data_IF_146662082287
#
_entry.id   IF_146662082287
#
_cell.length_a   1.000
_cell.length_b   1.000
_cell.length_c   1.000
_cell.angle_alpha   90.00
_cell.angle_beta   90.00
_cell.angle_gamma   90.00
#
_symmetry.space_group_name_H-M   'P 1'
#
loop_
_entity.id
_entity.type
_entity.pdbx_description
1 polymer ?
#
# COMPACT_ATOMS: atom_id res chain seq x y z
N UNK A 1 -3.74 -45.62 -28.33
CA UNK A 1 -4.09 -45.24 -26.95
C UNK A 1 -3.16 -44.56 -26.30
N UNK A 2 -3.07 -43.73 -26.57
CA UNK A 2 -3.40 -43.13 -24.85
C UNK A 2 -2.77 -43.89 -23.39
N UNK A 3 -2.01 -43.12 -22.93
CA UNK A 3 -1.91 -42.82 -21.13
C UNK A 3 -1.86 -42.06 -20.93
N UNK A 4 -2.73 -40.99 -20.76
CA UNK A 4 -2.49 -39.45 -20.97
C UNK A 4 -2.33 -39.07 -18.77
N UNK A 5 -1.10 -38.95 -18.42
CA UNK A 5 -1.22 -38.86 -17.10
C UNK A 5 -1.53 -37.50 -16.54
N UNK A 6 -2.79 -37.60 -15.99
CA UNK A 6 -3.42 -36.26 -15.57
C UNK A 6 -2.96 -35.89 -14.23
N UNK A 7 -2.16 -35.09 -14.31
CA UNK A 7 -1.98 -34.35 -13.15
C UNK A 7 -2.80 -33.37 -12.81
N UNK A 8 -3.53 -33.84 -11.51
CA UNK A 8 -4.72 -33.22 -10.97
C UNK A 8 -4.13 -31.58 -10.95
N UNK A 9 -5.26 -30.69 -10.58
CA UNK A 9 -4.81 -29.22 -10.53
C UNK A 9 -4.52 -29.14 -8.94
N UNK A 10 -3.08 -28.31 -8.36
CA UNK A 10 -2.85 -28.18 -7.39
C UNK A 10 -3.85 -26.92 -6.46
N UNK A 11 -3.89 -27.46 -5.77
CA UNK A 11 -4.48 -27.23 -4.24
C UNK A 11 -4.42 -26.28 -3.92
N UNK A 12 -4.98 -25.45 -3.64
CA UNK A 12 -4.97 -24.35 -3.20
C UNK A 12 -3.79 -23.96 -2.42
N UNK A 13 -3.04 -23.29 -2.77
CA UNK A 13 -1.71 -22.96 -2.45
C UNK A 13 -1.76 -22.81 -1.32
N UNK A 14 -0.65 -23.24 -0.50
CA UNK A 14 -0.24 -22.72 1.06
C UNK A 14 0.36 -21.48 1.46
N UNK A 15 -0.28 -20.97 1.94
CA UNK A 15 -0.05 -19.40 2.30
C UNK A 15 1.07 -19.62 3.31
N UNK A 16 2.05 -18.45 2.86
CA UNK A 16 2.81 -18.27 3.36
C UNK A 16 3.08 -18.31 4.86
N UNK A 17 3.72 -17.78 5.66
CA UNK A 17 3.82 -17.45 6.87
C UNK A 17 3.53 -16.10 6.98
N UNK A 18 4.14 -15.28 6.57
CA UNK A 18 4.17 -14.13 6.24
C UNK A 18 2.57 -14.02 5.94
N UNK A 19 1.89 -14.03 5.15
CA UNK A 19 0.40 -13.93 4.84
C UNK A 19 -0.38 -14.33 6.40
N UNK A 20 -0.11 -15.51 6.86
CA UNK A 20 -0.45 -15.51 8.04
C UNK A 20 -0.50 -14.87 8.99
N UNK A 21 0.85 -14.12 9.42
CA UNK A 21 0.85 -13.21 10.17
C UNK A 21 -0.20 -11.93 9.65
N UNK A 22 0.06 -11.69 8.70
CA UNK A 22 -1.64 -10.31 8.54
C UNK A 22 -2.83 -10.94 8.65
N UNK A 23 -3.22 -12.01 8.65
CA UNK A 23 -4.47 -12.28 9.02
C UNK A 23 -5.18 -11.52 10.19
N UNK A 24 -3.47 -11.68 11.62
CA UNK A 24 -3.89 -11.16 12.85
C UNK A 24 -3.66 -9.56 12.78
N UNK A 25 -3.60 -9.18 11.64
CA UNK A 25 -3.67 -7.24 11.95
C UNK A 25 -5.18 -6.92 12.13
N UNK A 26 -5.44 -6.20 13.05
CA UNK A 26 -6.59 -5.24 13.50
C UNK A 26 -7.36 -4.71 12.25
N UNK A 27 -8.71 -5.15 12.96
CA UNK A 27 -9.57 -4.33 11.85
C UNK A 27 -10.93 -5.17 11.52
N UNK A 28 -11.91 -4.73 10.84
CA UNK A 28 -12.86 -5.73 9.98
C UNK A 28 -12.97 -5.97 8.79
N UNK A 29 -11.69 -5.66 7.95
CA UNK A 29 -11.48 -6.39 6.75
C UNK A 29 -11.87 -7.77 6.22
N UNK A 30 -12.53 -7.81 5.45
CA UNK A 30 -12.25 -9.41 4.78
C UNK A 30 -11.33 -10.43 5.00
N UNK A 31 -10.88 -11.52 4.96
CA UNK A 31 -9.87 -12.17 4.47
C UNK A 31 -9.16 -12.19 3.36
N UNK A 32 -9.84 -11.96 2.27
CA UNK A 32 -9.35 -11.73 1.19
C UNK A 32 -8.77 -10.57 0.49
N UNK A 33 -9.00 -9.81 1.34
CA UNK A 33 -8.62 -8.14 1.36
C UNK A 33 -7.00 -7.98 1.94
N UNK A 34 -7.32 -8.62 3.06
CA UNK A 34 -5.95 -8.99 3.39
C UNK A 34 -4.89 -9.60 2.81
N UNK A 35 -5.29 -10.68 2.38
CA UNK A 35 -4.90 -11.44 1.23
C UNK A 35 -3.88 -10.90 0.18
N UNK A 36 -4.79 -9.93 -0.35
CA UNK A 36 -4.73 -9.04 -1.54
C UNK A 36 -3.89 -8.17 -1.18
N UNK A 37 -3.75 -7.58 -0.11
CA UNK A 37 -2.48 -6.66 0.31
C UNK A 37 -1.70 -7.23 0.15
N UNK A 38 -1.37 -8.63 1.32
CA UNK A 38 -0.16 -9.31 1.62
C UNK A 38 0.91 -9.52 -0.01
N UNK A 39 -0.22 -9.91 -0.72
CA UNK A 39 0.66 -10.22 -1.93
C UNK A 39 1.29 -9.08 -2.41
N UNK A 40 0.44 -7.99 -2.43
CA UNK A 40 0.82 -6.59 -2.94
C UNK A 40 2.19 -5.93 -2.02
N UNK A 41 2.31 -6.55 -0.51
CA UNK A 41 3.24 -5.92 0.04
C UNK A 41 4.55 -6.91 -0.35
N UNK A 42 4.59 -7.86 -0.08
CA UNK A 42 5.88 -9.12 -0.79
C UNK A 42 5.99 -8.56 -2.52
N UNK A 43 5.00 -8.20 -3.16
CA UNK A 43 5.76 -7.37 -4.16
C UNK A 43 6.15 -5.94 -4.24
N UNK A 44 6.04 -5.18 -3.66
CA UNK A 44 6.72 -4.39 -3.28
C UNK A 44 8.17 -4.20 -2.59
N UNK A 45 8.16 -5.25 -1.36
CA UNK A 45 9.35 -5.65 -0.66
C UNK A 45 10.49 -5.94 -1.31
N UNK A 46 10.06 -6.81 -1.91
CA UNK A 46 10.85 -7.61 -2.95
C UNK A 46 10.95 -8.69 -2.63
N UNK A 47 10.16 -9.40 -1.73
CA UNK A 47 9.90 -10.60 -1.52
C UNK A 47 9.76 -11.90 -2.73
N UNK A 48 9.35 -11.41 -3.91
CA UNK A 48 9.60 -11.80 -5.23
C UNK A 48 10.77 -12.66 -5.48
N UNK A 49 11.34 -13.83 -5.93
CA UNK A 49 12.48 -13.91 -6.31
C UNK A 49 13.21 -12.99 -7.99
N UNK A 50 14.14 -12.48 -7.19
CA UNK A 50 14.81 -11.47 -8.30
C UNK A 50 14.64 -10.06 -7.77
N UNK A 51 14.00 -9.85 -7.58
CA UNK A 51 13.85 -8.38 -7.19
C UNK A 51 14.41 -8.34 -6.23
N UNK A 52 16.08 -8.39 -6.32
CA UNK A 52 16.67 -8.10 -4.77
C UNK A 52 16.89 -6.03 -4.22
N UNK A 53 16.80 -5.32 -5.13
CA UNK A 53 17.68 -4.06 -5.28
C UNK A 53 16.32 -3.00 -6.49
N UNK A 54 15.84 -2.04 -5.93
CA UNK A 54 15.07 -1.30 -5.83
C UNK A 54 14.92 0.16 -5.28
N UNK A 55 14.62 1.19 -6.19
CA UNK A 55 14.18 2.19 -5.44
C UNK A 55 13.63 2.40 -4.08
N UNK A 56 14.09 3.06 -2.98
CA UNK A 56 13.71 2.65 -1.61
C UNK A 56 13.21 1.51 -0.83
N UNK A 57 13.71 0.71 -1.48
CA UNK A 57 13.52 -0.78 -0.54
C UNK A 57 13.10 -0.79 0.79
N UNK A 58 14.67 -0.42 1.35
CA UNK A 58 14.36 -0.52 2.97
C UNK A 58 13.59 0.70 3.43
N UNK A 59 13.05 1.79 2.98
CA UNK A 59 12.16 2.39 3.34
C UNK A 59 10.84 1.66 3.80
N UNK A 60 10.63 0.68 2.15
CA UNK A 60 9.50 -0.14 2.46
C UNK A 60 9.17 -1.66 3.18
N UNK A 61 10.54 -2.07 3.45
CA UNK A 61 10.41 -2.58 4.10
C UNK A 61 10.42 -3.03 6.02
N UNK A 62 10.36 -1.09 6.28
CA UNK A 62 10.44 -0.66 7.37
C UNK A 62 9.08 -0.47 7.81
N UNK A 63 7.58 -0.06 6.54
CA UNK A 63 6.49 0.23 7.38
C UNK A 63 5.61 -1.59 7.46
N UNK A 64 5.13 -0.99 9.29
CA UNK A 64 4.64 -2.17 9.61
C UNK A 64 2.89 -1.50 9.54
N UNK A 65 2.39 -2.55 8.65
CA UNK A 65 0.90 -2.66 8.80
C UNK A 65 0.19 -2.81 10.18
N UNK A 66 -0.72 -1.77 10.80
CA UNK A 66 -1.39 -1.64 11.48
C UNK A 66 -3.01 -1.84 11.45
N UNK A 67 -3.77 -1.10 10.49
CA UNK A 67 -5.41 -2.06 10.24
C UNK A 67 -5.54 -1.57 9.08
N UNK A 68 -6.30 -2.54 8.84
CA UNK A 68 -7.27 -2.79 7.40
C UNK A 68 -8.58 -2.99 7.94
N UNK A 69 -9.34 -1.44 7.58
CA UNK A 69 -10.89 -1.40 7.44
C UNK A 69 -11.69 -1.21 6.42
N UNK A 70 -13.31 -1.65 6.65
CA UNK A 70 -14.01 -1.38 5.14
C UNK A 70 -15.64 -0.34 6.09
N UNK A 71 -15.83 0.54 5.46
CA UNK A 71 -17.37 1.02 5.90
C UNK A 71 -18.03 1.17 4.90
N UNK A 72 -19.51 1.27 4.84
CA UNK A 72 -19.91 1.78 3.93
C UNK A 72 -20.11 3.40 3.62
N UNK A 73 -20.41 3.69 2.50
CA UNK A 73 -20.62 5.24 2.50
C UNK A 73 -21.74 6.08 2.50
N UNK A 74 -21.75 6.74 3.43
CA UNK A 74 -23.96 7.54 3.88
C UNK A 74 -23.84 7.93 2.48
N UNK A 75 -23.30 8.55 1.78
CA UNK A 75 -23.59 9.23 0.33
C UNK A 75 -23.32 8.48 -0.30
N UNK A 76 -23.14 7.49 -0.51
CA UNK A 76 -22.99 6.43 -1.91
C UNK A 76 -23.13 5.11 -1.23
N UNK A 77 -24.46 4.68 -1.14
CA UNK A 77 -25.17 3.67 -0.26
C UNK A 77 -24.39 2.16 -0.91
N UNK A 78 -23.94 2.32 -2.25
CA UNK A 78 -23.39 1.17 -3.09
C UNK A 78 -22.12 0.79 -3.06
N UNK A 79 -20.93 2.05 -2.65
CA UNK A 79 -19.75 2.26 -2.36
C UNK A 79 -19.35 1.84 -0.88
N UNK A 80 -18.18 1.48 -0.93
CA UNK A 80 -17.09 1.10 0.38
C UNK A 80 -16.01 2.27 0.52
N UNK A 81 -15.94 2.54 1.94
CA UNK A 81 -14.45 3.29 2.20
C UNK A 81 -13.50 2.41 2.85
N UNK A 82 -12.43 2.45 2.08
CA UNK A 82 -11.28 1.39 2.68
C UNK A 82 -10.27 2.36 3.08
N UNK A 83 -10.28 2.08 4.65
CA UNK A 83 -9.13 3.00 6.01
C UNK A 83 -7.76 1.53 6.25
N UNK A 84 -6.50 1.90 5.21
CA UNK A 84 -5.26 1.36 5.61
C UNK A 84 -4.47 1.65 6.31
N UNK A 85 -3.79 1.74 7.59
CA UNK A 85 -2.85 2.43 8.63
C UNK A 85 -1.33 1.50 8.70
N UNK A 86 -0.32 2.38 8.11
CA UNK A 86 1.17 1.90 8.10
C UNK A 86 1.40 2.68 9.39
N UNK A 87 2.46 2.00 10.34
CA UNK A 87 3.62 2.79 10.83
C UNK A 87 4.96 2.92 10.22
N UNK A 88 5.73 3.55 10.65
CA UNK A 88 7.22 3.21 10.49
C UNK A 88 7.86 4.32 11.17
N UNK A 89 9.58 4.28 11.56
CA UNK A 89 10.44 5.64 12.09
C UNK A 89 10.64 6.26 11.20
N UNK A 90 11.17 7.75 11.23
CA UNK A 90 11.85 8.40 9.71
C UNK A 90 13.39 7.86 10.49
N UNK A 91 14.26 7.46 9.45
CA UNK A 91 15.13 7.03 9.55
C UNK A 91 16.14 7.74 8.78
N UNK A 92 17.68 7.36 8.74
CA UNK A 92 19.04 8.31 8.11
C UNK A 92 18.56 8.42 6.48
N UNK A 93 18.24 7.33 5.89
CA UNK A 93 18.13 7.10 4.40
C UNK A 93 16.67 8.20 3.92
N UNK A 94 16.09 8.70 4.92
CA UNK A 94 14.54 9.30 4.63
C UNK A 94 14.88 10.74 4.77
N UNK A 95 15.89 11.27 5.33
CA UNK A 95 15.59 12.85 5.48
C UNK A 95 16.59 13.44 4.46
N UNK A 96 16.17 14.50 4.10
CA UNK A 96 17.01 15.77 3.84
C UNK A 96 18.10 16.45 4.59
N UNK A 97 18.81 17.15 3.78
CA UNK A 97 20.00 18.57 4.03
C UNK A 97 19.68 18.98 5.79
N UNK A 98 18.50 19.03 6.02
CA UNK A 98 17.94 19.80 7.04
C UNK A 98 17.87 18.74 8.02
N UNK A 99 17.86 17.85 8.12
CA UNK A 99 17.56 16.37 9.30
C UNK A 99 16.30 15.89 9.61
N UNK A 100 15.43 16.55 8.30
CA UNK A 100 13.96 15.98 8.49
C UNK A 100 13.51 15.15 7.46
N UNK A 101 12.66 13.97 7.36
CA UNK A 101 12.53 13.41 6.13
C UNK A 101 11.88 14.45 5.19
N UNK A 102 12.61 14.06 4.16
CA UNK A 102 12.63 14.51 2.96
C UNK A 102 11.23 14.49 2.03
N UNK A 103 10.90 15.76 1.33
CA UNK A 103 9.37 15.63 0.91
C UNK A 103 9.42 14.62 -0.02
N UNK A 104 10.40 14.08 -1.11
CA UNK A 104 10.05 13.02 -1.61
C UNK A 104 10.02 11.86 -1.24
N UNK A 105 10.52 11.44 0.17
CA UNK A 105 10.22 10.13 1.16
C UNK A 105 8.74 10.32 1.34
N UNK A 106 8.51 11.39 2.16
CA UNK A 106 6.95 11.52 1.95
C UNK A 106 6.37 10.94 0.90
N UNK A 107 6.36 11.73 -0.48
CA UNK A 107 5.59 11.42 -1.35
C UNK A 107 5.23 9.84 -1.85
N UNK A 108 6.61 9.34 -1.87
CA UNK A 108 7.26 8.34 -1.93
C UNK A 108 6.09 6.86 -0.87
N UNK A 109 6.18 7.36 0.13
CA UNK A 109 5.46 6.88 1.05
C UNK A 109 3.83 6.65 1.23
N UNK A 110 3.92 8.01 0.52
CA UNK A 110 1.99 8.69 -0.22
C UNK A 110 1.94 7.17 -1.39
N UNK A 111 2.44 7.11 -1.99
CA UNK A 111 2.51 6.63 -3.23
C UNK A 111 2.33 5.47 -2.95
N UNK A 112 3.22 4.17 -2.22
CA UNK A 112 3.26 3.02 -1.62
C UNK A 112 2.06 2.49 -0.86
N UNK A 113 2.04 3.47 -0.09
CA UNK A 113 0.71 3.00 1.00
C UNK A 113 -0.82 3.39 0.64
N UNK A 114 -1.31 3.90 -0.18
CA UNK A 114 -2.48 3.99 -1.25
C UNK A 114 -2.67 3.48 -2.25
N UNK A 115 -1.19 2.55 -2.61
CA UNK A 115 -1.49 1.43 -3.50
C UNK A 115 -2.04 0.63 -2.87
N UNK A 116 -0.82 0.27 -1.97
CA UNK A 116 -1.96 -0.47 -0.47
C UNK A 116 -2.85 -0.71 -0.38
N UNK A 117 -3.81 0.21 -0.22
CA UNK A 117 -4.92 0.81 0.40
C UNK A 117 -5.98 0.26 -0.86
N UNK A 118 -5.25 0.60 -2.15
CA UNK A 118 -6.45 0.26 -2.98
C UNK A 118 -6.27 -0.99 -3.25
N UNK A 119 -5.10 -1.94 -3.41
CA UNK A 119 -4.99 -3.15 -3.29
C UNK A 119 -6.23 -4.24 -2.36
N UNK A 120 -6.14 -3.73 -0.78
CA UNK A 120 -7.35 -3.91 -0.03
C UNK A 120 -8.69 -4.28 -0.51
N UNK A 121 -9.11 -3.10 -1.23
CA UNK A 121 -10.16 -2.40 -2.15
C UNK A 121 -10.35 -3.05 -3.47
N UNK A 122 -9.62 -4.04 -3.62
CA UNK A 122 -9.63 -5.26 -4.98
C UNK A 122 -9.41 -4.27 -5.82
N UNK A 123 -7.97 -3.38 -5.67
CA UNK A 123 -7.96 -2.64 -7.50
C UNK A 123 -6.16 -2.56 -7.04
N UNK A 124 -5.81 -4.03 -6.79
CA UNK A 124 -4.27 -4.24 -7.37
C UNK A 124 -3.85 -3.72 -8.98
N UNK A 125 -2.35 -3.65 -8.45
CA UNK A 125 -1.77 -3.55 -9.84
C UNK A 125 -1.66 -2.27 -11.37
N UNK A 126 -2.35 -1.07 -10.14
CA UNK A 126 -2.41 0.43 -10.81
C UNK A 126 -1.37 0.98 -10.99
N UNK A 127 -1.10 1.56 -11.57
CA UNK A 127 -0.28 2.87 -12.00
C UNK A 127 -0.62 4.65 -11.64
N UNK A 128 0.61 4.79 -11.31
CA UNK A 128 0.39 6.58 -10.57
C UNK A 128 -0.19 7.32 -11.80
N UNK A 129 -1.49 7.76 -11.51
CA UNK A 129 -1.83 8.88 -12.74
C UNK A 129 -1.06 10.56 -11.95
N UNK A 130 -1.84 11.06 -10.75
CA UNK A 130 -0.97 12.23 -10.59
C UNK A 130 -0.90 11.73 -8.84
N UNK A 131 -0.31 12.52 -8.07
CA UNK A 131 -0.46 12.68 -6.44
C UNK A 131 0.27 14.36 -6.35
N UNK A 132 -0.86 14.47 -5.86
CA UNK A 132 -0.70 16.19 -5.12
C UNK A 132 0.16 15.88 -3.74
N UNK A 133 0.26 16.73 -2.81
CA UNK A 133 1.09 16.31 -2.04
C UNK A 133 1.29 18.16 -1.49
N UNK A 134 1.00 18.11 0.17
CA UNK A 134 0.87 19.80 0.96
C UNK A 134 1.55 18.75 2.06
N UNK A 135 2.38 19.63 2.45
CA UNK A 135 3.43 19.79 3.45
C UNK A 135 3.35 20.34 4.77
N UNK A 136 2.91 20.12 5.84
CA UNK A 136 2.49 20.88 6.96
C UNK A 136 3.37 21.46 7.73
N UNK A 137 3.94 20.13 8.55
CA UNK A 137 5.09 19.96 9.50
C UNK A 137 6.50 19.35 9.06
N UNK A 138 7.40 19.55 9.69
CA UNK A 138 8.91 18.35 9.29
C UNK A 138 8.70 17.45 10.38
N UNK A 139 8.89 16.22 10.16
CA UNK A 139 9.32 15.12 10.51
C UNK A 139 10.79 14.54 10.88
N UNK A 140 11.35 15.35 11.98
CA UNK A 140 13.04 14.97 12.09
C UNK A 140 13.62 13.27 12.03
N UNK A 141 14.57 12.93 12.26
CA UNK A 141 14.95 12.02 12.16
C UNK A 141 14.87 11.18 13.60
N UNK A 142 14.25 10.02 13.75
CA UNK A 142 13.61 8.97 14.63
C UNK A 142 11.72 9.39 14.86
N UNK A 143 11.61 10.15 14.64
CA UNK A 143 10.58 10.59 14.18
C UNK A 143 9.05 9.77 14.45
N UNK A 144 8.37 8.82 15.24
CA UNK A 144 7.63 7.99 14.87
C UNK A 144 6.53 8.42 13.84
N UNK A 145 6.13 8.21 12.98
CA UNK A 145 4.81 8.60 11.81
C UNK A 145 3.79 7.52 11.97
N UNK A 146 3.02 7.80 11.68
CA UNK A 146 1.42 7.14 11.60
C UNK A 146 1.15 7.72 9.73
N UNK A 147 0.83 6.73 8.93
CA UNK A 147 0.51 6.61 7.23
C UNK A 147 -0.78 6.24 7.50
N UNK A 148 -2.14 7.24 7.19
CA UNK A 148 -3.41 6.87 7.46
C UNK A 148 -3.99 7.14 5.82
N UNK A 149 -4.80 6.13 4.85
CA UNK A 149 -4.85 6.09 4.13
C UNK A 149 -6.22 5.72 3.83
N UNK A 150 -6.90 6.72 3.16
CA UNK A 150 -8.45 5.96 2.95
C UNK A 150 -8.31 6.61 1.48
N UNK A 151 -9.11 5.17 1.02
CA UNK A 151 -10.24 5.21 -0.67
C UNK A 151 -10.85 6.64 -0.99
N UNK A 152 -10.71 6.95 -1.82
CA UNK A 152 -12.31 8.34 -2.33
C UNK A 152 -13.05 7.62 -2.83
N UNK A 153 -12.42 7.07 -4.48
CA UNK A 153 -13.18 6.69 -5.06
C UNK A 153 -12.56 5.13 -5.59
N UNK A 154 -13.39 4.17 -6.00
CA UNK A 154 -12.94 2.78 -6.58
C UNK A 154 -13.70 2.48 -8.16
N UNK A 155 -13.28 3.26 -9.52
CA UNK A 155 -13.98 3.28 -10.24
C UNK A 155 -13.66 2.22 -11.22
N UNK A 156 -13.64 2.39 -12.45
CA UNK A 156 -13.80 0.85 -12.88
C UNK A 156 -12.09 1.38 -14.21
N UNK A 157 -11.99 2.73 -14.50
CA UNK A 157 -10.90 2.95 -14.91
C UNK A 157 -9.60 4.17 -14.20
N UNK A 158 -10.19 4.98 -13.02
CA UNK A 158 -9.78 5.57 -12.09
C UNK A 158 -9.63 5.43 -10.83
N UNK A 159 -9.17 4.78 -9.88
CA UNK A 159 -9.11 5.03 -8.34
C UNK A 159 -8.50 6.05 -7.76
N UNK A 160 -8.65 6.76 -6.26
CA UNK A 160 -8.21 7.72 -5.88
C UNK A 160 -8.07 7.56 -4.46
N UNK A 161 -6.98 7.74 -4.01
CA UNK A 161 -7.02 7.66 -2.40
C UNK A 161 -6.22 8.80 -1.88
N UNK A 162 -6.86 9.57 -0.31
CA UNK A 162 -6.29 10.42 0.22
C UNK A 162 -5.19 9.72 1.30
N UNK A 163 -4.08 10.24 1.25
CA UNK A 163 -3.23 9.73 2.66
C UNK A 163 -2.55 11.24 4.03
N UNK A 164 -2.89 10.75 5.13
CA UNK A 164 -2.36 11.90 5.41
C UNK A 164 -0.93 11.14 6.65
N UNK A 165 0.07 11.72 6.66
CA UNK A 165 1.21 11.45 7.49
C UNK A 165 1.08 12.08 8.52
N UNK A 166 1.17 11.43 9.89
CA UNK A 166 0.92 12.44 11.72
C UNK A 166 2.46 11.83 11.95
N UNK A 167 2.67 12.73 12.87
CA UNK A 167 3.57 12.75 13.73
C UNK A 167 2.70 12.02 14.88
N UNK A 168 3.12 11.07 15.42
CA UNK A 168 2.73 10.29 16.14
C UNK A 168 2.72 10.52 18.09
N UNK A 169 4.09 11.04 18.33
CA UNK A 169 4.84 11.80 19.32
C UNK A 169 4.47 12.72 20.07
N UNK A 170 4.06 14.08 18.88
CA UNK A 170 3.66 15.47 18.81
C UNK A 170 2.42 15.81 18.25
N UNK A 171 1.66 14.70 17.96
CA UNK A 171 -0.33 14.79 17.21
C UNK A 171 -0.04 15.70 16.22
N UNK A 172 0.57 15.78 15.31
CA UNK A 172 1.12 16.90 14.35
C UNK A 172 0.46 16.28 13.33
N UNK A 173 -0.07 16.67 12.01
CA UNK A 173 -0.01 16.47 10.59
C UNK A 173 0.85 17.03 10.15
N UNK A 174 1.54 15.89 9.18
CA UNK A 174 3.28 16.26 8.70
C UNK A 174 2.68 16.46 7.23
N UNK A 175 2.20 15.42 6.63
CA UNK A 175 1.89 15.83 4.96
C UNK A 175 0.47 15.13 4.71
N UNK A 176 -0.22 15.95 3.84
CA UNK A 176 -1.25 14.91 3.05
C UNK A 176 -0.83 15.03 1.51
N UNK A 177 -1.62 13.82 1.31
CA UNK A 177 -1.16 13.39 -0.75
C UNK A 177 -2.44 12.77 -0.78
N UNK A 178 -3.01 13.42 -2.03
CA UNK A 178 -4.25 12.89 -2.80
C UNK A 178 -3.24 12.09 -4.28
N UNK A 179 -3.91 10.96 -4.09
CA UNK A 179 -3.50 9.96 -5.27
C UNK A 179 -4.25 9.72 -6.14
N UNK A 180 -4.34 9.95 -7.75
CA UNK A 180 -5.30 8.88 -8.82
C UNK A 180 -4.45 8.25 -9.39
N UNK A 181 -5.05 6.71 -9.44
CA UNK A 181 -4.59 5.77 -9.37
C UNK A 181 -5.10 5.40 -10.87
N UNK A 182 -4.66 4.91 -12.23
CA UNK A 182 -5.40 4.11 -13.18
C UNK A 182 -4.49 2.57 -13.37
N UNK A 183 -5.29 2.02 -14.28
CA UNK A 183 -5.06 0.77 -14.75
C UNK A 183 -4.08 1.01 -16.27
N UNK A 184 -2.78 0.27 -16.02
CA UNK A 184 -1.78 0.51 -16.83
C UNK A 184 -2.26 -0.21 -18.27
N UNK A 185 -2.10 0.20 -19.50
CA UNK A 185 -2.43 -0.50 -20.59
C UNK A 185 -2.01 -1.91 -20.38
N UNK A 186 -2.79 -2.68 -21.45
CA UNK A 186 -2.13 -4.32 -21.55
C UNK A 186 -0.84 -4.23 -22.64
N UNK A 187 0.12 -4.93 -22.06
CA UNK A 187 1.47 -5.14 -22.09
C UNK A 187 0.79 -5.35 -23.91
N UNK A 188 2.08 -4.84 -24.78
CA UNK A 188 2.31 -4.71 -26.62
C UNK A 188 2.30 -5.93 -26.28
N UNK A 189 1.71 -6.81 -27.67
CA UNK A 189 1.93 -8.19 -27.56
C UNK A 189 3.76 -8.13 -28.36
N UNK A 190 4.53 -8.71 -28.25
CA UNK A 190 5.85 -9.36 -28.85
C UNK A 190 5.06 -9.86 -30.14
N UNK A 191 5.87 -9.52 -31.27
CA UNK A 191 5.26 -9.87 -32.43
C UNK A 191 6.25 -10.88 -32.69
#
# INVERSE_FOLDING_TARGET
>A
MSSATSSAPPSAAEISDAERSMLSIPGNAPPEAKASLARMMSAIFGIREGYREGFALDVARRLRLLEVNVRGKEEEESRSEWKVVFETTVEPDMVNAGGSMHGGCSAYLVDICTSLALAAAGKPGTVSQAIDMVYHAPAPLGCRIRIVNLTITLGARVSSARCEIWDTDNKRLIATGLHMKMAPSPAASKL
#
